data_IF_215398214547
#
_entry.id   IF_215398214547
#
_cell.length_a   1.000
_cell.length_b   1.000
_cell.length_c   1.000
_cell.angle_alpha   90.00
_cell.angle_beta   90.00
_cell.angle_gamma   90.00
#
_symmetry.space_group_name_H-M   'P 1'
#
loop_
_entity.id
_entity.type
_entity.pdbx_description
1 polymer ?
#
# COMPACT_ATOMS: atom_id res chain seq x y z
N UNK A 1 9.02 -2.35 24.94
CA UNK A 1 9.03 -2.40 26.86
C UNK A 1 10.62 -2.36 27.00
N UNK A 2 11.30 -1.96 28.31
CA UNK A 2 12.38 -2.12 28.34
C UNK A 2 12.57 -3.07 29.61
N UNK A 3 14.21 -3.76 28.82
CA UNK A 3 14.36 -4.64 29.80
C UNK A 3 16.12 -3.62 30.48
N UNK A 4 15.74 -4.21 31.97
CA UNK A 4 16.44 -3.59 32.96
C UNK A 4 17.69 -4.81 32.93
N UNK A 5 17.48 -5.81 33.20
CA UNK A 5 18.16 -7.05 33.72
C UNK A 5 17.85 -8.42 32.41
N UNK A 6 16.92 -8.57 32.24
CA UNK A 6 16.52 -9.47 31.25
C UNK A 6 17.08 -9.60 30.33
N UNK A 7 17.72 -11.00 29.90
CA UNK A 7 18.33 -11.04 29.07
C UNK A 7 17.80 -12.53 28.20
N UNK A 8 17.54 -13.01 27.20
CA UNK A 8 16.77 -14.17 26.86
C UNK A 8 15.05 -14.29 26.15
N UNK A 9 14.42 -14.93 26.04
CA UNK A 9 12.92 -15.24 25.20
C UNK A 9 12.09 -14.70 26.68
N UNK A 10 11.10 -13.54 25.79
CA UNK A 10 9.64 -13.09 26.74
C UNK A 10 8.99 -13.24 26.18
N UNK A 11 8.12 -14.07 26.68
CA UNK A 11 6.26 -14.19 25.76
C UNK A 11 5.40 -13.57 26.39
N UNK A 12 4.66 -12.98 25.16
CA UNK A 12 3.96 -12.16 25.78
C UNK A 12 1.83 -13.10 25.58
N UNK A 13 1.55 -13.05 26.31
CA UNK A 13 0.27 -13.65 26.63
C UNK A 13 -1.24 -13.05 26.43
N UNK A 14 -2.10 -13.05 26.31
CA UNK A 14 -3.84 -12.88 26.37
C UNK A 14 -3.75 -12.87 27.80
N UNK A 15 -4.60 -12.42 28.34
CA UNK A 15 -5.43 -12.45 29.84
C UNK A 15 -6.88 -12.39 29.33
N UNK A 16 -7.81 -13.18 29.32
CA UNK A 16 -9.33 -12.94 28.84
C UNK A 16 -10.33 -12.28 30.49
N UNK A 17 -9.51 -12.17 31.49
CA UNK A 17 -9.91 -11.34 32.30
C UNK A 17 -9.53 -10.11 32.34
N UNK A 18 -10.18 -9.13 32.00
CA UNK A 18 -9.74 -7.71 32.10
C UNK A 18 -10.45 -6.81 33.40
N UNK A 19 -10.99 -7.56 34.22
CA UNK A 19 -11.68 -7.12 35.66
C UNK A 19 -10.45 -6.87 36.50
N UNK A 20 -9.41 -7.68 36.81
CA UNK A 20 -8.15 -7.61 37.58
C UNK A 20 -7.41 -6.22 37.88
N UNK A 21 -7.66 -6.01 38.71
CA UNK A 21 -6.85 -4.85 39.50
C UNK A 21 -5.05 -5.08 40.23
N UNK A 22 -4.23 -4.64 39.75
CA UNK A 22 -2.88 -4.70 40.17
C UNK A 22 -2.39 -5.07 41.56
N UNK A 23 -3.48 -4.33 42.56
CA UNK A 23 -3.21 -4.80 44.29
C UNK A 23 -3.82 -5.71 45.01
N UNK A 24 -4.47 -6.13 43.44
CA UNK A 24 -5.14 -7.81 44.22
C UNK A 24 -4.66 -9.12 43.84
N UNK A 25 -3.90 -8.53 42.58
CA UNK A 25 -2.55 -9.91 42.03
C UNK A 25 -1.73 -10.53 42.87
N UNK A 26 -2.12 -11.80 43.12
CA UNK A 26 -0.93 -12.40 44.27
C UNK A 26 -0.72 -13.89 43.27
N UNK A 27 0.65 -14.47 44.35
CA UNK A 27 0.98 -15.51 43.53
C UNK A 27 -0.10 -16.49 43.54
N UNK A 28 -1.13 -16.76 44.68
CA UNK A 28 -2.07 -17.43 44.82
C UNK A 28 -3.10 -17.55 44.02
N UNK A 29 -3.31 -16.67 43.22
CA UNK A 29 -4.13 -15.68 42.40
C UNK A 29 -4.58 -15.16 40.92
N UNK A 30 -3.08 -15.45 40.83
CA UNK A 30 -2.79 -15.47 39.11
C UNK A 30 -3.44 -15.58 38.30
N UNK A 31 -3.76 -14.70 36.99
CA UNK A 31 -4.17 -15.40 35.87
C UNK A 31 -4.48 -16.23 35.06
N UNK A 32 -5.05 -17.27 34.45
CA UNK A 32 -4.80 -18.16 33.39
C UNK A 32 -3.80 -17.47 32.16
N UNK A 33 -3.09 -17.71 31.65
CA UNK A 33 -2.36 -17.45 30.52
C UNK A 33 -2.92 -18.19 29.23
N UNK A 34 -3.75 -16.84 28.31
CA UNK A 34 -4.41 -17.64 27.32
C UNK A 34 -3.40 -17.75 25.91
N UNK A 35 -3.99 -17.31 24.95
CA UNK A 35 -3.33 -17.26 23.37
C UNK A 35 -1.99 -16.75 24.05
N UNK A 36 -1.02 -16.94 23.01
CA UNK A 36 0.45 -16.96 22.80
C UNK A 36 0.40 -15.53 21.86
N UNK A 37 0.47 -14.48 22.13
CA UNK A 37 0.06 -13.51 21.06
C UNK A 37 2.04 -13.01 20.23
N UNK A 38 2.60 -13.36 20.96
CA UNK A 38 4.43 -12.79 20.24
C UNK A 38 4.95 -13.14 21.32
N UNK A 39 6.62 -13.11 20.64
CA UNK A 39 7.75 -13.54 21.06
C UNK A 39 9.09 -12.40 20.68
N UNK A 40 9.42 -12.19 22.26
CA UNK A 40 10.91 -11.61 21.55
C UNK A 40 12.14 -11.97 22.43
N UNK A 41 13.20 -11.75 21.72
CA UNK A 41 14.10 -11.75 22.36
C UNK A 41 14.63 -10.60 23.74
N UNK A 42 14.94 -10.50 24.64
CA UNK A 42 14.83 -9.57 25.23
C UNK A 42 16.68 -9.25 25.53
N UNK A 43 17.68 -8.22 25.66
CA UNK A 43 19.19 -7.68 25.90
C UNK A 43 18.58 -6.93 27.10
N UNK A 44 19.61 -6.80 27.79
CA UNK A 44 19.92 -5.91 29.24
C UNK A 44 20.05 -4.43 28.92
N UNK A 45 19.39 -3.46 29.32
CA UNK A 45 19.71 -1.96 29.02
C UNK A 45 19.31 -1.75 27.57
N UNK A 46 18.24 -2.50 27.34
CA UNK A 46 17.71 -2.33 25.35
C UNK A 46 16.22 -2.60 25.78
N UNK A 47 15.51 -1.82 24.57
CA UNK A 47 14.21 -1.45 24.60
C UNK A 47 13.86 -3.08 23.48
N UNK A 48 12.79 -3.32 23.34
CA UNK A 48 12.20 -4.90 22.48
C UNK A 48 10.93 -4.70 22.30
N UNK A 49 10.56 -4.80 21.84
CA UNK A 49 9.40 -4.67 20.55
C UNK A 49 8.45 -6.35 20.40
N UNK A 50 7.05 -5.94 20.32
CA UNK A 50 6.81 -7.47 20.57
C UNK A 50 5.24 -6.87 19.84
N UNK A 51 5.27 -7.57 18.36
CA UNK A 51 4.01 -7.14 18.35
C UNK A 51 2.17 -7.47 18.35
N UNK A 52 1.25 -6.73 19.06
CA UNK A 52 0.15 -6.92 19.29
C UNK A 52 -0.91 -6.31 18.44
N UNK A 53 -0.82 -6.77 17.49
CA UNK A 53 -1.86 -6.43 16.67
C UNK A 53 -2.57 -7.18 16.30
N UNK A 54 -2.37 -8.28 16.65
CA UNK A 54 -3.47 -9.39 16.73
C UNK A 54 -4.37 -9.32 17.51
N UNK A 55 -4.16 -9.12 18.92
CA UNK A 55 -4.82 -8.61 20.11
C UNK A 55 -5.15 -6.58 19.78
N UNK A 56 -4.71 -5.95 19.80
CA UNK A 56 -5.44 -4.31 19.77
C UNK A 56 -6.02 -4.74 18.32
N UNK A 57 -7.75 -4.55 18.30
CA UNK A 57 -8.54 -4.73 17.03
C UNK A 57 -9.06 -3.39 17.10
N UNK A 58 -9.26 -3.34 17.78
CA UNK A 58 -10.70 -1.51 17.81
C UNK A 58 -10.53 -1.19 19.64
N UNK A 59 -10.94 -0.41 19.94
CA UNK A 59 -11.39 0.63 20.83
C UNK A 59 -11.56 -0.55 22.02
N UNK A 60 -10.42 -0.42 23.54
CA UNK A 60 -11.18 -1.36 24.31
C UNK A 60 -10.17 -1.46 25.29
N UNK A 61 -10.32 -2.41 26.09
CA UNK A 61 -9.62 -2.73 27.73
C UNK A 61 -8.87 -4.22 27.17
N UNK A 62 -7.60 -4.01 27.29
CA UNK A 62 -7.01 -5.18 26.78
C UNK A 62 -5.88 -5.42 27.74
N UNK A 63 -6.04 -6.93 28.41
CA UNK A 63 -4.84 -7.52 29.49
C UNK A 63 -4.41 -8.58 28.94
N UNK A 64 -3.14 -8.81 29.46
CA UNK A 64 -2.03 -9.06 28.97
C UNK A 64 -1.02 -9.84 29.88
N UNK A 65 -0.19 -11.01 29.69
CA UNK A 65 1.04 -10.94 30.94
C UNK A 65 2.19 -11.59 29.97
N UNK A 66 3.63 -10.96 30.95
CA UNK A 66 4.57 -11.42 30.11
C UNK A 66 4.95 -12.56 30.69
N UNK A 67 6.18 -13.32 30.24
CA UNK A 67 6.29 -14.70 30.53
C UNK A 67 7.83 -14.98 30.44
N UNK A 68 8.60 -14.92 30.63
CA UNK A 68 10.15 -15.49 30.90
C UNK A 68 9.98 -16.92 30.81
N UNK A 69 9.95 -18.07 29.77
CA UNK A 69 9.64 -19.18 29.34
C UNK A 69 11.00 -20.40 30.16
N UNK A 70 12.02 -19.23 30.06
CA UNK A 70 13.61 -20.11 30.50
C UNK A 70 13.74 -19.49 32.14
N UNK A 71 14.41 -20.13 33.56
CA UNK A 71 14.58 -19.69 34.68
C UNK A 71 15.23 -18.75 34.52
N UNK A 72 15.43 -17.58 33.60
CA UNK A 72 16.53 -16.59 33.70
C UNK A 72 15.71 -15.48 34.86
N UNK A 73 16.70 -15.01 35.80
CA UNK A 73 16.75 -14.19 36.98
C UNK A 73 16.90 -12.90 35.89
N UNK A 74 15.27 -11.84 35.77
CA UNK A 74 15.95 -10.58 35.16
C UNK A 74 14.67 -9.90 35.61
N UNK A 75 14.87 -8.27 34.90
CA UNK A 75 14.18 -7.03 35.79
C UNK A 75 13.76 -6.24 34.14
N UNK A 76 12.66 -6.42 33.92
CA UNK A 76 11.67 -5.48 32.94
C UNK A 76 11.26 -4.14 33.65
N UNK A 77 11.22 -3.26 32.80
CA UNK A 77 10.88 -2.11 33.51
C UNK A 77 9.21 -1.72 33.62
N UNK A 78 8.66 -1.55 34.57
CA UNK A 78 7.00 -1.34 35.07
C UNK A 78 6.92 0.01 34.45
N UNK A 79 5.70 0.09 34.70
CA UNK A 79 4.43 1.47 35.28
C UNK A 79 5.35 2.55 36.18
N UNK A 80 5.81 1.62 36.91
CA UNK A 80 6.36 2.88 37.81
C UNK A 80 8.11 2.60 37.96
N UNK A 81 8.37 2.78 36.93
CA UNK A 81 9.83 2.32 36.65
C UNK A 81 10.36 3.82 35.85
N UNK A 82 11.56 4.07 35.79
CA UNK A 82 11.93 5.42 34.62
C UNK A 82 11.68 5.07 33.77
N UNK A 83 11.23 4.19 32.87
CA UNK A 83 11.64 3.25 31.56
C UNK A 83 9.97 2.83 31.69
N UNK A 84 8.86 2.90 31.97
CA UNK A 84 7.60 2.51 31.67
C UNK A 84 7.53 1.82 30.30
N UNK A 85 6.70 0.66 30.00
CA UNK A 85 6.51 0.14 28.57
C UNK A 85 5.58 1.07 27.77
N UNK A 86 5.25 1.12 26.67
CA UNK A 86 4.47 2.33 25.52
C UNK A 86 4.18 1.22 24.90
N UNK A 87 2.75 1.43 24.24
CA UNK A 87 2.27 0.71 23.10
C UNK A 87 2.31 2.00 21.90
N UNK A 88 3.13 1.49 20.98
CA UNK A 88 3.11 2.36 19.98
C UNK A 88 2.49 1.93 18.34
N UNK A 89 1.45 3.05 18.21
CA UNK A 89 0.93 2.91 16.94
C UNK A 89 1.36 3.07 15.77
N UNK A 90 1.81 2.10 15.31
CA UNK A 90 2.56 2.65 13.69
C UNK A 90 1.37 2.29 12.63
N UNK A 91 1.94 3.21 11.42
CA UNK A 91 0.79 2.82 10.43
C UNK A 91 1.70 1.94 9.54
N UNK A 92 1.83 1.10 8.76
CA UNK A 92 3.10 0.78 8.15
C UNK A 92 2.12 0.98 6.58
N UNK A 93 3.56 1.69 5.69
CA UNK A 93 3.09 2.79 4.42
C UNK A 93 2.90 1.06 3.56
N UNK A 94 2.01 0.53 3.16
CA UNK A 94 1.21 -0.20 2.19
C UNK A 94 2.54 0.13 0.86
N UNK A 95 3.00 -1.33 0.96
CA UNK A 95 3.87 -1.16 -0.36
C UNK A 95 2.96 -0.89 -1.63
N UNK A 96 3.59 -0.30 -2.95
CA UNK A 96 2.91 -0.37 -4.50
C UNK A 96 2.19 -1.67 -4.81
N UNK A 97 3.34 -2.95 -4.57
CA UNK A 97 2.67 -4.09 -4.42
C UNK A 97 1.16 -4.42 -3.66
N UNK A 98 1.31 -4.17 -2.63
CA UNK A 98 -0.17 -4.76 -1.41
C UNK A 98 -1.07 -3.67 -2.28
N UNK A 99 -0.92 -2.39 -2.53
CA UNK A 99 -1.90 -1.54 -2.97
C UNK A 99 -2.51 -2.24 -4.14
N UNK A 100 -1.61 -2.73 -5.06
CA UNK A 100 -2.21 -3.77 -6.32
C UNK A 100 -2.83 -4.77 -5.69
N UNK A 101 -2.50 -5.66 -4.97
CA UNK A 101 -2.93 -6.97 -4.41
C UNK A 101 -4.22 -6.56 -3.56
N UNK A 102 -4.37 -5.32 -2.79
CA UNK A 102 -5.49 -5.00 -1.96
C UNK A 102 -6.67 -4.90 -3.27
N UNK A 103 -5.78 -3.93 -4.40
CA UNK A 103 -7.35 -3.68 -5.30
C UNK A 103 -7.70 -5.02 -5.97
N UNK A 104 -6.62 -5.64 -6.24
CA UNK A 104 -7.10 -7.23 -7.21
C UNK A 104 -7.94 -7.84 -5.78
N UNK A 105 -7.59 -7.91 -4.94
CA UNK A 105 -8.73 -8.79 -3.49
C UNK A 105 -10.12 -8.46 -3.76
N UNK A 106 -10.46 -7.09 -3.93
CA UNK A 106 -11.65 -7.10 -4.23
C UNK A 106 -11.89 -7.77 -5.70
N UNK A 107 -11.85 -8.04 -6.08
CA UNK A 107 -11.85 -9.20 -7.15
C UNK A 107 -12.20 -10.59 -7.30
N UNK A 108 -13.11 -10.97 -6.67
CA UNK A 108 -12.51 -12.21 -5.63
C UNK A 108 -12.59 -13.70 -7.14
N UNK A 109 -13.50 -13.47 -7.79
CA UNK A 109 -13.72 -14.29 -9.31
C UNK A 109 -12.98 -13.96 -10.24
N UNK A 110 -11.46 -13.30 -10.43
CA UNK A 110 -10.74 -12.93 -10.90
C UNK A 110 -9.73 -14.05 -11.39
N UNK A 111 -9.37 -14.89 -12.34
CA UNK A 111 -8.94 -16.17 -13.02
C UNK A 111 -7.10 -16.12 -12.72
N UNK A 112 -6.39 -14.89 -12.92
CA UNK A 112 -5.26 -14.05 -13.15
C UNK A 112 -4.90 -12.91 -12.76
N UNK A 113 -4.24 -12.74 -11.34
CA UNK A 113 -3.70 -11.81 -10.54
C UNK A 113 -2.59 -10.98 -11.04
N UNK A 114 -1.80 -11.73 -12.41
CA UNK A 114 -0.66 -10.89 -12.87
C UNK A 114 -0.60 -9.57 -13.29
N UNK A 115 -0.17 -8.88 -12.96
CA UNK A 115 0.47 -7.12 -13.36
C UNK A 115 -0.04 -6.85 -15.46
N UNK A 116 0.49 -8.22 -16.08
CA UNK A 116 0.37 -7.81 -17.61
C UNK A 116 -0.53 -9.65 -17.72
N UNK A 117 -1.07 -9.69 -17.06
CA UNK A 117 -2.77 -10.86 -17.48
C UNK A 117 -3.64 -9.65 -17.78
N UNK A 118 -4.83 -10.49 -18.75
CA UNK A 118 -5.86 -9.84 -19.02
C UNK A 118 -6.79 -10.93 -18.90
N UNK A 119 -7.09 -10.96 -17.93
CA UNK A 119 -8.33 -11.94 -17.76
C UNK A 119 -9.76 -12.03 -17.77
N UNK A 120 -10.21 -10.66 -18.49
CA UNK A 120 -11.80 -10.76 -19.26
C UNK A 120 -11.45 -10.73 -20.72
N UNK A 121 -10.46 -10.97 -21.32
CA UNK A 121 -9.92 -10.99 -22.73
C UNK A 121 -10.21 -9.56 -23.29
N UNK A 122 -10.43 -8.30 -23.01
CA UNK A 122 -11.15 -6.95 -23.71
C UNK A 122 -9.39 -6.11 -24.01
N UNK A 123 -8.24 -7.14 -23.63
CA UNK A 123 -6.78 -6.70 -24.76
C UNK A 123 -6.20 -5.21 -23.15
N UNK A 124 -6.64 -5.30 -22.13
CA UNK A 124 -6.42 -4.28 -20.96
C UNK A 124 -5.42 -5.36 -20.07
N UNK A 125 -4.46 -4.83 -19.82
CA UNK A 125 -3.75 -5.84 -18.96
C UNK A 125 -4.11 -5.63 -17.24
N UNK A 126 -4.34 -6.38 -16.66
CA UNK A 126 -4.42 -5.94 -15.12
C UNK A 126 -3.77 -4.71 -14.56
N UNK A 127 -2.89 -4.12 -14.43
CA UNK A 127 -2.15 -2.98 -14.67
C UNK A 127 -2.55 -1.98 -15.23
N UNK A 128 -3.43 -1.88 -16.48
CA UNK A 128 -3.81 -0.84 -17.23
C UNK A 128 -5.36 -0.95 -16.43
N UNK A 129 -6.20 -1.88 -16.17
CA UNK A 129 -7.09 -1.70 -15.58
C UNK A 129 -7.07 -1.13 -14.00
N UNK A 130 -6.46 -1.04 -13.27
CA UNK A 130 -5.66 -0.68 -11.71
C UNK A 130 -5.38 0.85 -12.09
N UNK A 131 -4.41 0.78 -12.85
CA UNK A 131 -3.82 2.61 -13.43
C UNK A 131 -5.17 3.71 -14.28
N UNK A 132 -5.97 3.10 -14.76
CA UNK A 132 -7.09 3.63 -15.34
C UNK A 132 -8.57 3.84 -15.01
N UNK A 133 -8.81 3.13 -13.98
CA UNK A 133 -10.06 2.67 -13.47
C UNK A 133 -10.76 2.10 -13.84
N UNK A 134 -10.74 0.65 -14.32
CA UNK A 134 -11.50 -0.29 -14.90
C UNK A 134 -11.73 -1.23 -13.92
N UNK A 135 -12.43 -2.71 -15.20
CA UNK A 135 -12.66 -3.75 -14.06
C UNK A 135 -12.03 -4.75 -14.74
N UNK A 136 -10.84 -6.02 -14.14
CA UNK A 136 -10.43 -7.20 -14.32
C UNK A 136 -11.49 -8.14 -14.84
N UNK A 137 -12.29 -8.12 -14.40
CA UNK A 137 -13.78 -9.32 -14.49
C UNK A 137 -14.88 -8.56 -15.56
N UNK A 138 -14.23 -7.94 -16.34
CA UNK A 138 -15.42 -6.59 -17.18
C UNK A 138 -14.86 -6.20 -18.64
N UNK A 139 -15.45 -7.06 -19.79
CA UNK A 139 -15.28 -6.35 -21.05
C UNK A 139 -15.31 -5.07 -20.85
N UNK A 140 -14.66 -4.08 -20.68
CA UNK A 140 -15.06 -2.56 -20.42
C UNK A 140 -13.68 -1.58 -20.94
N UNK A 141 -13.06 -2.24 -22.02
CA UNK A 141 -11.97 -1.14 -22.34
C UNK A 141 -11.94 0.11 -23.17
N UNK A 142 -13.19 -0.39 -23.59
CA UNK A 142 -14.02 0.82 -24.85
C UNK A 142 -14.19 2.12 -23.68
N UNK A 143 -14.51 1.73 -22.69
CA UNK A 143 -14.69 3.37 -21.76
C UNK A 143 -13.63 3.52 -21.26
N UNK A 144 -12.46 3.25 -20.76
CA UNK A 144 -11.10 3.44 -20.14
C UNK A 144 -10.08 3.62 -20.96
N UNK A 145 -10.28 3.46 -22.51
CA UNK A 145 -8.83 3.40 -23.05
C UNK A 145 -9.08 5.02 -23.35
N UNK A 146 -7.40 5.34 -23.52
CA UNK A 146 -7.08 6.97 -23.49
C UNK A 146 -7.55 6.85 -24.81
N UNK A 147 -8.42 8.28 -25.15
CA UNK A 147 -8.51 8.95 -26.19
C UNK A 147 -8.06 9.83 -26.43
N UNK A 148 -8.15 10.83 -28.19
CA UNK A 148 -7.34 11.99 -28.60
C UNK A 148 -8.39 13.03 -29.33
N UNK A 149 -7.86 14.47 -28.67
CA UNK A 149 -8.45 15.27 -29.75
C UNK A 149 -7.48 16.42 -30.54
N UNK A 150 -8.07 16.96 -31.34
CA UNK A 150 -7.08 18.01 -31.85
C UNK A 150 -7.17 19.52 -31.11
N UNK A 151 -6.29 20.00 -31.14
CA UNK A 151 -6.32 21.45 -30.26
C UNK A 151 -5.31 22.32 -31.15
N UNK A 152 -5.72 23.75 -30.83
CA UNK A 152 -4.80 25.00 -31.56
C UNK A 152 -4.35 25.38 -30.27
N UNK A 153 -3.34 26.45 -29.86
CA UNK A 153 -2.75 27.21 -29.22
C UNK A 153 -1.52 27.81 -29.80
N UNK A 154 -2.14 29.28 -29.65
CA UNK A 154 -0.45 30.59 -30.43
C UNK A 154 -0.60 30.12 -32.19
N UNK A 155 -0.83 29.62 -32.99
CA UNK A 155 -1.17 29.53 -34.42
C UNK A 155 -0.35 27.93 -34.46
N UNK A 156 -0.30 26.93 -33.58
CA UNK A 156 0.39 25.54 -33.08
C UNK A 156 -1.19 24.56 -33.23
N UNK A 157 -0.99 23.68 -33.84
CA UNK A 157 -1.42 22.19 -33.77
C UNK A 157 -0.93 21.41 -32.83
N UNK A 158 -2.35 20.75 -32.00
CA UNK A 158 -1.39 19.71 -30.88
C UNK A 158 -2.44 18.36 -30.99
N UNK A 159 -1.76 17.28 -30.76
CA UNK A 159 -2.53 16.34 -30.59
C UNK A 159 -2.71 16.13 -28.73
N UNK A 160 -3.65 16.15 -28.29
CA UNK A 160 -4.22 16.21 -27.37
C UNK A 160 -4.82 14.61 -26.69
N UNK A 161 -3.59 13.85 -25.88
CA UNK A 161 -3.85 12.42 -25.76
C UNK A 161 -4.35 12.54 -24.08
N UNK A 162 -5.51 12.14 -24.24
CA UNK A 162 -6.81 12.22 -22.88
C UNK A 162 -6.39 10.65 -22.48
N UNK A 163 -6.05 11.08 -21.10
CA UNK A 163 -6.18 9.51 -20.37
C UNK A 163 -6.56 9.47 -18.65
N UNK A 164 -6.97 8.58 -18.06
CA UNK A 164 -7.53 8.28 -16.31
C UNK A 164 -6.31 8.76 -15.94
N UNK A 165 -5.99 8.86 -14.64
CA UNK A 165 -4.80 8.99 -13.88
C UNK A 165 -5.32 8.40 -12.63
N UNK A 166 -5.45 7.62 -11.92
CA UNK A 166 -5.03 7.69 -10.12
C UNK A 166 -4.82 8.65 -9.84
N UNK A 167 -5.57 9.45 -9.13
CA UNK A 167 -5.16 10.47 -7.97
C UNK A 167 -4.26 10.50 -6.73
N UNK A 168 -4.40 9.68 -6.67
CA UNK A 168 -2.71 9.15 -5.21
C UNK A 168 -1.65 8.28 -6.39
N UNK A 169 -1.57 8.47 -7.60
CA UNK A 169 -0.34 7.67 -8.22
C UNK A 169 0.90 7.56 -7.73
N UNK A 170 1.08 8.74 -7.45
CA UNK A 170 2.58 8.99 -6.45
C UNK A 170 3.06 8.10 -5.15
N UNK A 171 2.00 7.75 -4.43
CA UNK A 171 1.83 6.59 -3.14
C UNK A 171 1.75 5.61 -3.97
N UNK A 172 0.89 5.08 -4.87
CA UNK A 172 1.31 3.75 -5.45
C UNK A 172 2.31 3.48 -6.78
N UNK A 173 3.00 4.60 -6.85
CA UNK A 173 4.11 4.37 -7.79
C UNK A 173 4.13 3.89 -9.06
N UNK A 174 2.63 4.73 -9.65
CA UNK A 174 1.87 4.42 -10.97
C UNK A 174 2.50 5.84 -11.45
N UNK A 175 3.30 5.23 -12.72
CA UNK A 175 3.75 6.19 -13.47
C UNK A 175 2.95 6.14 -14.85
N UNK A 176 3.16 7.34 -15.43
CA UNK A 176 1.82 7.45 -16.95
C UNK A 176 2.95 8.10 -17.75
N UNK A 177 3.23 7.75 -18.98
CA UNK A 177 4.42 8.31 -19.90
C UNK A 177 3.73 8.20 -20.96
N UNK A 178 3.07 9.62 -21.73
CA UNK A 178 2.66 9.36 -23.31
C UNK A 178 3.64 9.98 -24.14
N UNK A 179 4.16 8.68 -24.73
CA UNK A 179 5.15 8.93 -25.55
C UNK A 179 4.70 8.63 -27.06
N UNK A 180 5.43 9.23 -28.03
CA UNK A 180 5.22 9.89 -29.55
C UNK A 180 6.25 8.92 -30.34
N UNK A 181 5.96 8.79 -31.84
CA UNK A 181 6.82 8.24 -32.61
C UNK A 181 6.52 8.84 -33.95
N UNK A 182 7.35 9.25 -34.64
CA UNK A 182 6.91 9.24 -36.42
C UNK A 182 7.21 7.94 -37.23
N UNK A 183 7.89 7.59 -36.36
CA UNK A 183 7.98 5.45 -37.88
C UNK A 183 7.74 4.79 -36.63
N UNK A 184 6.97 3.76 -36.58
CA UNK A 184 7.14 2.60 -35.85
C UNK A 184 8.00 1.44 -36.36
N UNK A 185 9.09 1.55 -37.14
CA UNK A 185 9.83 1.16 -37.83
C UNK A 185 11.21 1.10 -37.01
N UNK A 186 11.43 1.95 -36.96
CA UNK A 186 12.92 2.41 -35.77
C UNK A 186 12.25 2.27 -34.02
N UNK A 187 11.15 2.14 -33.70
CA UNK A 187 10.80 2.00 -32.57
C UNK A 187 11.32 2.89 -31.74
N UNK A 188 11.85 3.73 -31.86
CA UNK A 188 12.15 5.09 -31.38
C UNK A 188 11.37 6.18 -30.58
N UNK A 189 10.84 6.07 -28.98
CA UNK A 189 9.65 6.30 -28.69
C UNK A 189 10.62 7.72 -27.96
N UNK A 190 9.88 9.31 -28.23
CA UNK A 190 10.13 9.71 -27.18
C UNK A 190 8.69 10.66 -26.15
N UNK A 191 9.29 10.82 -24.85
CA UNK A 191 8.45 11.72 -24.45
C UNK A 191 8.01 13.33 -24.39
N UNK A 192 8.26 13.70 -25.92
CA UNK A 192 8.11 14.77 -26.47
C UNK A 192 6.46 15.64 -26.27
N UNK A 193 5.82 15.45 -24.81
CA UNK A 193 5.06 15.42 -24.35
C UNK A 193 4.59 17.20 -23.43
N UNK A 194 3.56 17.62 -23.17
CA UNK A 194 3.21 18.86 -22.30
C UNK A 194 1.53 18.14 -21.37
N UNK A 195 1.90 18.02 -19.95
CA UNK A 195 0.60 18.01 -19.64
C UNK A 195 0.18 19.25 -19.20
N UNK A 196 -1.03 19.83 -19.81
CA UNK A 196 -1.82 20.95 -20.04
C UNK A 196 -2.61 20.60 -19.54
N UNK A 197 -3.45 20.04 -18.24
CA UNK A 197 -4.32 19.67 -17.53
C UNK A 197 -4.93 18.72 -16.51
N UNK A 198 -6.05 18.87 -15.86
CA UNK A 198 -6.34 17.65 -15.31
C UNK A 198 -8.32 17.85 -14.98
N UNK A 199 -8.69 17.68 -14.85
CA UNK A 199 -9.93 17.48 -14.57
C UNK A 199 -10.21 16.36 -13.40
N UNK A 200 -11.19 16.42 -11.68
CA UNK A 200 -11.34 15.64 -11.24
C UNK A 200 -12.26 14.55 -11.34
N UNK A 201 -12.42 13.08 -11.59
CA UNK A 201 -13.80 13.02 -12.25
C UNK A 201 -14.57 12.17 -11.03
N UNK A 202 -13.40 11.83 -9.93
CA UNK A 202 -13.86 11.39 -8.74
C UNK A 202 -13.53 11.00 -7.60
N UNK A 203 -13.16 10.22 -6.49
CA UNK A 203 -12.58 10.96 -5.05
C UNK A 203 -11.21 9.62 -5.44
N UNK A 204 -11.28 8.73 -6.49
CA UNK A 204 -9.95 7.92 -6.60
C UNK A 204 -8.89 8.37 -8.19
N UNK A 205 -10.05 9.03 -8.87
CA UNK A 205 -9.69 9.29 -10.43
C UNK A 205 -9.72 10.60 -11.07
N UNK A 206 -8.47 11.36 -11.57
CA UNK A 206 -9.02 12.40 -12.83
C UNK A 206 -8.70 11.72 -13.80
N UNK A 207 -9.13 12.87 -15.33
CA UNK A 207 -8.58 12.79 -16.36
C UNK A 207 -7.80 13.91 -16.69
N UNK A 208 -6.42 13.43 -17.55
CA UNK A 208 -5.30 13.98 -17.56
C UNK A 208 -5.47 14.38 -18.95
N UNK A 209 -4.77 15.64 -19.33
CA UNK A 209 -4.62 15.94 -21.07
C UNK A 209 -3.08 16.46 -21.56
N UNK A 210 -2.19 15.57 -21.92
CA UNK A 210 -1.17 15.83 -22.54
C UNK A 210 -1.28 16.45 -23.66
N UNK A 211 -0.31 17.42 -24.49
CA UNK A 211 -0.60 17.80 -25.61
C UNK A 211 1.19 17.57 -26.40
N UNK A 212 0.84 16.98 -27.62
CA UNK A 212 1.83 15.90 -28.56
C UNK A 212 2.12 17.26 -29.73
N UNK A 213 3.42 18.06 -29.95
CA UNK A 213 3.67 18.44 -30.74
C UNK A 213 3.12 17.83 -32.13
N UNK A 214 2.75 18.56 -33.15
CA UNK A 214 2.35 17.83 -34.59
C UNK A 214 3.08 18.93 -35.86
N UNK A 215 3.93 20.03 -35.02
CA UNK A 215 4.48 21.09 -36.32
C UNK A 215 5.75 20.57 -36.36
N UNK A 216 5.76 20.26 -38.26
CA UNK A 216 6.80 19.59 -38.95
C UNK A 216 6.60 18.30 -38.72
N UNK A 217 5.82 17.75 -38.63
CA UNK A 217 5.56 16.49 -38.51
C UNK A 217 4.40 15.58 -39.77
N UNK A 218 4.83 14.79 -40.60
CA UNK A 218 4.12 14.17 -41.32
C UNK A 218 3.00 13.33 -41.12
N UNK A 219 3.32 12.51 -40.38
CA UNK A 219 2.53 11.47 -39.17
C UNK A 219 3.10 11.39 -37.87
N UNK A 220 2.46 11.07 -36.70
CA UNK A 220 2.58 10.70 -35.78
C UNK A 220 2.21 9.56 -34.98
N UNK A 221 2.87 8.85 -34.49
CA UNK A 221 1.89 7.80 -33.34
C UNK A 221 2.29 7.90 -31.89
N UNK A 222 1.42 7.65 -30.78
CA UNK A 222 0.94 7.84 -29.83
C UNK A 222 0.59 6.97 -28.88
N UNK A 223 1.12 6.48 -27.78
CA UNK A 223 0.78 5.39 -26.75
C UNK A 223 0.98 6.09 -25.49
N UNK A 224 0.22 5.14 -24.68
CA UNK A 224 0.58 5.45 -23.05
C UNK A 224 1.58 4.60 -22.37
N UNK A 225 2.53 4.84 -21.86
CA UNK A 225 3.15 3.52 -21.31
C UNK A 225 3.16 3.77 -19.58
N UNK A 226 2.34 2.99 -19.12
CA UNK A 226 1.94 2.35 -17.55
C UNK A 226 3.11 1.50 -16.90
N UNK A 227 3.54 2.38 -15.82
CA UNK A 227 4.34 1.61 -14.67
C UNK A 227 4.29 1.16 -13.45
N UNK A 228 4.66 0.57 -12.85
CA UNK A 228 4.40 0.56 -11.45
C UNK A 228 5.72 -0.31 -10.59
N UNK A 229 6.26 0.90 -10.08
CA UNK A 229 7.60 0.82 -9.37
C UNK A 229 7.55 0.03 -8.31
N UNK A 230 8.44 -0.30 -8.00
CA UNK A 230 8.31 -0.90 -5.74
C UNK A 230 9.45 -0.18 -5.33
#
# INVERSE_FOLDING_TARGET
>A
MHSISQNGQIDFHRISDSSWTEDTLTWNNLLPLGALIGSAQATSNTWTEIDVSSMVTSNGVYSAAIQTPVDSLGELSSKEGGMPPVLEIGTIALTPSQLYTDWVGTYPALSDTNTLSDPDGDLLANLAEYALGGNPTSNDAASILPFHTMGESLGTNWFNYIYTRHRDAALRKLTYEVQSTTNLVSNIWTNDTQEVGSAIIDANFEIVTNRVPTTGKAQQFLKLELGLED
#
